data_IF_729233276439
#
_entry.id   IF_729233276439
#
_cell.length_a   1.000
_cell.length_b   1.000
_cell.length_c   1.000
_cell.angle_alpha   90.00
_cell.angle_beta   90.00
_cell.angle_gamma   90.00
#
_symmetry.space_group_name_H-M   'P 1'
#
loop_
_entity.id
_entity.type
_entity.pdbx_description
1 polymer ?
#
# COMPACT_ATOMS: atom_id res chain seq x y z
N UNK A 1 24.05 -0.64 -7.99
CA UNK A 1 23.87 0.06 -6.84
C UNK A 1 22.83 -0.76 -6.43
N UNK A 2 23.13 -1.40 -4.96
CA UNK A 2 22.28 -2.77 -4.35
C UNK A 2 21.25 -2.21 -3.64
N UNK A 3 20.27 -2.17 -4.26
CA UNK A 3 19.28 -1.43 -3.57
C UNK A 3 18.76 -1.90 -2.04
N UNK A 4 18.63 -3.44 -2.15
CA UNK A 4 18.57 -4.41 -1.02
C UNK A 4 19.70 -3.86 0.22
N UNK A 5 20.68 -3.63 -0.27
CA UNK A 5 21.40 -2.79 0.97
C UNK A 5 21.03 -1.20 1.49
N UNK A 6 20.92 -0.58 0.38
CA UNK A 6 20.23 0.82 0.89
C UNK A 6 18.78 0.59 1.51
N UNK A 7 17.84 -0.34 0.74
CA UNK A 7 16.60 -0.41 2.01
C UNK A 7 17.03 -1.22 3.56
N UNK A 8 18.12 -1.82 3.57
CA UNK A 8 18.65 -2.18 4.92
C UNK A 8 19.29 -0.59 5.70
N UNK A 9 19.72 -0.17 4.97
CA UNK A 9 20.50 1.22 5.57
C UNK A 9 19.47 2.06 6.05
N UNK A 10 18.37 2.24 5.33
CA UNK A 10 17.13 2.82 5.91
C UNK A 10 16.65 2.32 7.12
N UNK A 11 16.52 1.04 6.98
CA UNK A 11 15.75 0.52 7.95
C UNK A 11 16.65 0.61 9.27
N UNK A 12 17.75 0.33 9.46
CA UNK A 12 19.12 0.59 10.45
C UNK A 12 18.59 2.11 10.90
N UNK A 13 18.32 2.88 9.86
CA UNK A 13 18.76 4.74 10.33
C UNK A 13 17.01 5.00 11.02
N UNK A 14 15.78 4.21 10.83
CA UNK A 14 14.71 4.06 11.47
C UNK A 14 14.66 3.78 13.06
N UNK A 15 15.81 2.33 13.08
CA UNK A 15 16.05 1.70 14.22
C UNK A 15 17.14 2.75 15.56
N UNK A 16 17.88 2.90 14.99
CA UNK A 16 18.78 3.89 15.55
C UNK A 16 17.79 5.20 15.99
N UNK A 17 16.75 5.22 15.08
CA UNK A 17 15.76 7.08 15.18
C UNK A 17 14.74 6.43 16.08
N UNK A 18 14.48 5.43 16.60
CA UNK A 18 13.37 4.67 16.75
C UNK A 18 12.52 5.60 17.72
N UNK A 19 13.13 5.92 19.06
CA UNK A 19 12.68 6.46 19.89
C UNK A 19 12.83 8.11 19.91
N UNK A 20 13.20 8.58 18.48
CA UNK A 20 13.05 9.77 18.45
C UNK A 20 12.19 10.50 17.05
N UNK A 21 12.15 11.61 17.13
CA UNK A 21 11.57 11.99 15.54
C UNK A 21 12.42 11.60 14.26
N UNK A 22 12.01 10.72 13.48
CA UNK A 22 12.11 9.77 12.19
C UNK A 22 12.69 10.71 11.04
N UNK A 23 13.19 11.24 10.24
CA UNK A 23 13.62 12.09 8.95
C UNK A 23 13.10 11.19 7.96
N UNK A 24 11.85 11.13 7.49
CA UNK A 24 10.89 10.45 6.43
C UNK A 24 12.54 10.80 5.50
N UNK A 25 12.59 11.83 4.68
CA UNK A 25 13.52 12.92 3.57
C UNK A 25 14.71 11.63 4.52
N UNK A 26 15.25 11.65 5.07
CA UNK A 26 16.44 10.73 5.28
C UNK A 26 16.43 9.27 5.36
N UNK A 27 15.21 8.68 5.30
CA UNK A 27 14.88 7.59 5.15
C UNK A 27 14.99 7.48 3.67
N UNK A 28 13.92 8.06 3.07
CA UNK A 28 14.21 8.22 1.50
C UNK A 28 15.22 7.98 0.89
N UNK A 29 16.31 8.95 1.08
CA UNK A 29 17.85 9.31 0.73
C UNK A 29 18.36 8.10 1.13
N UNK A 30 18.64 7.50 2.28
CA UNK A 30 19.23 6.16 2.34
C UNK A 30 18.87 5.11 1.49
N UNK A 31 17.69 4.97 0.76
CA UNK A 31 17.07 4.08 0.53
C UNK A 31 17.03 4.40 -1.23
N UNK A 32 17.37 5.25 -1.54
CA UNK A 32 18.00 5.77 -3.37
C UNK A 32 16.62 5.91 -4.03
N UNK A 33 15.53 6.48 -2.77
CA UNK A 33 14.16 6.68 -3.84
C UNK A 33 13.36 7.66 -3.16
N UNK A 34 12.34 8.31 -3.89
CA UNK A 34 11.37 9.02 -2.83
C UNK A 34 10.61 8.65 -1.81
N UNK A 35 10.16 9.15 -0.83
CA UNK A 35 9.65 8.98 0.71
C UNK A 35 8.27 7.75 -0.53
N UNK A 36 7.37 8.33 -0.65
CA UNK A 36 6.58 7.79 -1.35
C UNK A 36 6.51 6.82 -1.84
N UNK A 37 7.28 6.52 -3.08
CA UNK A 37 8.28 4.96 -3.14
C UNK A 37 8.30 4.06 -2.05
N UNK A 38 9.90 4.34 -1.46
CA UNK A 38 9.87 3.78 -0.32
C UNK A 38 8.85 3.14 0.39
N UNK A 39 8.06 4.05 1.28
CA UNK A 39 6.42 3.53 1.81
C UNK A 39 6.03 2.55 1.40
N UNK A 40 5.39 2.74 -0.27
CA UNK A 40 4.71 2.05 -1.16
C UNK A 40 5.49 0.96 -1.15
N UNK A 41 6.70 0.43 -1.24
CA UNK A 41 8.27 -0.62 -0.98
C UNK A 41 7.41 -1.36 -0.04
N UNK A 42 8.18 -1.04 0.87
CA UNK A 42 8.30 -1.26 2.20
C UNK A 42 6.96 -2.39 2.42
N UNK A 43 6.10 -1.54 2.41
CA UNK A 43 4.48 -2.02 3.13
C UNK A 43 4.32 -2.91 2.03
N UNK A 44 4.15 -3.37 0.68
CA UNK A 44 3.96 -4.09 -0.25
C UNK A 44 4.95 -5.52 -0.07
N UNK A 45 6.24 -5.64 0.35
CA UNK A 45 7.05 -6.29 0.99
C UNK A 45 7.47 -6.74 2.31
N UNK A 46 6.89 -5.58 3.72
CA UNK A 46 6.85 -6.06 4.48
C UNK A 46 5.27 -6.48 5.12
N UNK A 47 4.15 -6.15 4.24
CA UNK A 47 3.06 -6.83 4.75
C UNK A 47 2.20 -5.86 5.68
N UNK A 48 3.37 -4.64 6.04
CA UNK A 48 2.71 -3.82 7.01
C UNK A 48 3.16 -2.30 6.91
N UNK A 49 2.87 -1.72 7.58
CA UNK A 49 3.13 0.21 7.19
C UNK A 49 4.29 0.32 7.72
N UNK A 50 5.02 0.87 6.90
CA UNK A 50 6.23 1.95 7.48
C UNK A 50 5.73 2.63 9.04
N UNK A 51 4.74 2.88 9.22
CA UNK A 51 4.54 3.88 10.31
C UNK A 51 4.00 2.79 11.77
N UNK A 52 3.51 1.56 10.80
CA UNK A 52 2.86 0.28 12.17
C UNK A 52 3.97 -0.67 12.44
N UNK A 53 4.99 -0.47 11.43
CA UNK A 53 6.42 -0.96 12.13
C UNK A 53 6.99 -0.31 12.65
N UNK A 54 7.20 0.90 13.05
CA UNK A 54 7.49 1.70 13.96
C UNK A 54 7.11 1.78 15.05
N UNK A 55 5.29 1.82 14.89
CA UNK A 55 4.73 1.81 16.21
C UNK A 55 4.58 -0.03 17.05
N UNK A 56 4.94 -0.70 16.41
CA UNK A 56 5.03 -1.93 16.90
C UNK A 56 6.71 -2.51 17.50
N UNK A 57 7.60 -1.68 16.94
CA UNK A 57 8.98 -1.64 17.36
C UNK A 57 9.03 -0.61 18.74
N UNK A 58 8.47 0.51 18.81
CA UNK A 58 8.42 1.38 19.68
C UNK A 58 8.03 0.37 21.30
N UNK A 59 6.25 0.00 20.66
CA UNK A 59 5.81 -0.25 21.63
C UNK A 59 6.55 -2.13 22.41
N UNK A 60 7.25 -3.05 21.83
CA UNK A 60 7.96 -3.55 21.40
C UNK A 60 9.47 -3.60 22.69
N UNK A 61 10.18 -2.26 22.07
CA UNK A 61 11.62 -1.81 23.06
C UNK A 61 10.45 -0.64 24.33
N UNK A 62 9.38 -0.18 24.50
CA UNK A 62 8.48 -0.04 25.58
C UNK A 62 8.77 -0.98 26.74
N UNK A 63 8.30 -2.32 26.24
CA UNK A 63 7.86 -3.32 26.92
C UNK A 63 9.53 -3.78 27.84
N UNK A 64 10.18 -4.13 26.95
CA UNK A 64 11.20 -4.12 27.30
C UNK A 64 11.90 -3.80 28.57
N UNK A 65 12.03 -1.99 28.37
CA UNK A 65 12.17 -1.24 29.37
C UNK A 65 11.58 -0.99 30.72
N UNK A 66 9.75 -1.42 30.31
CA UNK A 66 9.45 -1.85 31.54
C UNK A 66 9.58 -2.98 32.51
N UNK A 67 10.00 -4.03 31.68
CA UNK A 67 10.17 -5.40 32.76
C UNK A 67 11.45 -4.83 32.88
N UNK A 68 12.25 -3.92 33.11
CA UNK A 68 13.14 -4.49 33.79
C UNK A 68 13.43 -3.07 34.48
N UNK A 69 12.06 -2.67 35.15
CA UNK A 69 11.76 -2.62 36.46
C UNK A 69 11.83 -1.03 36.84
N UNK A 70 12.98 -0.39 36.28
CA UNK A 70 13.78 0.81 36.85
C UNK A 70 12.91 2.30 36.08
N UNK A 71 12.34 2.33 35.30
CA UNK A 71 11.85 3.20 34.46
C UNK A 71 10.56 3.60 35.01
N UNK A 72 9.98 5.07 34.45
CA UNK A 72 8.65 5.20 35.03
C UNK A 72 7.76 5.60 33.73
N UNK A 73 6.62 4.85 33.75
CA UNK A 73 5.59 4.48 32.52
C UNK A 73 5.66 6.23 31.76
N UNK A 74 5.42 7.38 32.61
CA UNK A 74 5.16 8.60 31.71
C UNK A 74 6.79 8.85 31.42
N UNK A 75 8.09 8.14 31.85
CA UNK A 75 8.99 8.86 30.51
C UNK A 75 9.10 7.94 29.59
N UNK A 76 8.65 6.79 29.81
CA UNK A 76 8.81 5.85 28.40
C UNK A 76 8.16 6.16 27.48
N UNK A 77 6.87 6.39 27.95
CA UNK A 77 5.71 7.00 26.75
C UNK A 77 6.25 8.41 26.16
N UNK A 78 6.91 9.34 26.72
CA UNK A 78 7.75 10.48 26.06
C UNK A 78 8.55 9.95 25.32
N UNK A 79 9.61 9.22 25.71
CA UNK A 79 10.21 8.30 25.01
C UNK A 79 10.22 7.95 23.84
N UNK A 80 9.20 7.01 23.78
CA UNK A 80 7.84 6.38 22.34
C UNK A 80 7.57 7.74 21.29
N UNK A 81 7.54 8.97 22.01
CA UNK A 81 6.60 9.57 21.01
C UNK A 81 5.06 9.75 21.22
N UNK A 82 4.58 9.19 22.19
CA UNK A 82 3.25 9.47 23.21
C UNK A 82 3.05 10.77 23.56
N UNK A 83 2.10 11.47 23.44
CA UNK A 83 2.11 12.54 24.00
C UNK A 83 1.14 12.37 25.46
N UNK A 84 0.33 11.61 25.63
CA UNK A 84 -0.25 11.27 27.08
C UNK A 84 0.29 9.91 27.16
N UNK A 85 0.12 9.70 28.78
CA UNK A 85 0.02 8.63 28.99
C UNK A 85 -1.10 7.62 29.04
N UNK A 86 -2.12 8.40 28.98
CA UNK A 86 -3.51 7.41 28.58
C UNK A 86 -3.26 6.90 26.96
N UNK A 87 -2.74 7.80 26.09
CA UNK A 87 -2.71 7.30 24.82
C UNK A 87 -1.48 5.81 24.57
N UNK A 88 -0.54 6.14 24.98
CA UNK A 88 0.30 4.99 25.25
C UNK A 88 -0.20 3.70 26.12
N UNK A 89 -0.89 3.99 26.80
CA UNK A 89 -1.17 2.81 27.86
C UNK A 89 -2.15 2.18 26.54
N UNK A 90 -3.25 2.86 25.92
CA UNK A 90 -4.33 2.60 25.01
C UNK A 90 -3.76 1.20 23.82
N UNK A 91 -2.60 2.30 23.65
CA UNK A 91 -1.87 1.36 22.05
C UNK A 91 -0.75 0.26 23.04
N UNK A 92 0.09 0.37 24.19
CA UNK A 92 0.10 -0.65 24.39
C UNK A 92 -0.23 -2.19 24.65
N UNK A 93 -1.62 -1.78 25.79
CA UNK A 93 -2.78 -2.78 25.76
C UNK A 93 -3.14 -3.60 24.25
N UNK A 94 -3.48 -2.62 23.32
CA UNK A 94 -3.65 -2.99 21.80
C UNK A 94 -3.10 -4.06 21.56
N UNK A 95 -1.13 -3.80 22.01
CA UNK A 95 -0.71 -4.88 21.67
C UNK A 95 0.16 -5.92 22.16
N UNK A 96 0.26 -5.74 23.67
CA UNK A 96 0.37 -6.75 24.33
C UNK A 96 -0.43 -7.41 24.86
N UNK A 97 -2.05 -6.77 25.30
CA UNK A 97 -3.27 -7.22 26.03
C UNK A 97 -2.97 -6.90 27.35
N UNK A 98 -1.83 -6.30 27.91
CA UNK A 98 -1.81 -6.03 29.68
C UNK A 98 -1.35 -4.36 29.38
N UNK A 99 -1.66 -3.71 30.71
CA UNK A 99 -1.76 -2.32 31.03
C UNK A 99 0.46 -2.10 31.13
N UNK A 100 0.91 -1.12 30.77
CA UNK A 100 1.91 -0.66 30.78
C UNK A 100 2.86 -0.62 32.64
N UNK A 101 1.78 -1.46 33.44
CA UNK A 101 2.10 -0.87 35.26
C UNK A 101 2.42 -2.30 35.13
N UNK A 102 1.36 -3.40 34.66
CA UNK A 102 1.12 -5.16 34.89
C UNK A 102 2.51 -5.41 34.03
N UNK A 103 2.96 -4.61 32.71
CA UNK A 103 4.17 -5.32 31.81
C UNK A 103 5.68 -5.70 32.54
N UNK A 104 5.64 -4.33 34.17
CA UNK A 104 7.00 -4.38 34.86
C UNK A 104 7.03 -5.79 35.80
N UNK A 105 5.60 -6.92 35.78
CA UNK A 105 5.77 -8.21 36.77
C UNK A 105 6.17 -9.22 35.69
N UNK A 106 7.05 -10.15 35.83
CA UNK A 106 7.70 -11.00 35.09
C UNK A 106 6.71 -12.25 34.75
N UNK A 107 5.54 -12.33 35.20
CA UNK A 107 4.66 -13.30 34.85
C UNK A 107 3.92 -12.95 33.52
N UNK A 108 3.58 -11.96 33.04
CA UNK A 108 3.37 -11.46 31.90
C UNK A 108 3.73 -11.92 30.75
N UNK A 109 2.80 -12.30 29.79
CA UNK A 109 3.02 -12.42 28.16
C UNK A 109 2.89 -10.94 27.76
N UNK A 110 4.38 -10.81 26.98
CA UNK A 110 4.37 -9.46 25.95
C UNK A 110 4.72 -10.33 24.58
N UNK A 111 4.20 -9.51 23.87
CA UNK A 111 4.82 -9.86 22.17
C UNK A 111 5.74 -8.85 22.21
N UNK A 112 6.38 -9.47 21.41
CA UNK A 112 7.64 -8.68 20.56
C UNK A 112 7.61 -8.74 19.37
N UNK A 113 8.20 -8.26 18.82
CA UNK A 113 8.24 -7.55 17.18
C UNK A 113 9.66 -7.28 16.44
N UNK A 114 10.28 -8.43 16.34
CA UNK A 114 11.63 -8.21 15.67
C UNK A 114 11.60 -6.91 14.69
N UNK A 115 13.28 -6.62 14.63
CA UNK A 115 13.67 -5.59 13.50
C UNK A 115 13.45 -6.36 12.09
N UNK A 116 13.06 -5.77 11.21
CA UNK A 116 12.39 -6.16 9.98
C UNK A 116 13.78 -5.94 9.10
N UNK A 117 14.47 -6.78 8.47
CA UNK A 117 15.23 -6.87 7.46
C UNK A 117 15.25 -7.44 6.32
N UNK A 118 15.43 -6.64 4.92
CA UNK A 118 14.82 -7.21 3.62
C UNK A 118 16.46 -8.07 3.26
N UNK A 119 16.05 -9.25 2.47
CA UNK A 119 16.95 -10.35 2.56
C UNK A 119 16.89 -10.22 0.45
N UNK A 120 17.69 -10.96 -0.05
CA UNK A 120 17.60 -11.62 -1.45
C UNK A 120 16.79 -12.75 -1.01
N UNK A 121 15.18 -13.24 -1.66
CA UNK A 121 14.98 -14.47 -1.59
C UNK A 121 15.17 -14.47 -3.52
N UNK A 122 15.95 -15.54 -3.75
CA UNK A 122 15.66 -15.67 -5.47
C UNK A 122 14.37 -16.77 -5.80
N UNK A 123 13.57 -15.54 -5.84
CA UNK A 123 12.10 -16.47 -6.39
C UNK A 123 11.96 -16.20 -7.61
N UNK A 124 11.63 -17.08 -8.88
CA UNK A 124 11.66 -17.30 -10.11
C UNK A 124 12.27 -17.35 -11.16
N UNK A 125 11.99 -17.46 -12.12
CA UNK A 125 12.25 -17.36 -13.65
C UNK A 125 11.49 -17.53 -14.30
N UNK A 126 10.68 -16.45 -14.12
CA UNK A 126 9.50 -16.10 -14.92
C UNK A 126 8.96 -14.67 -15.79
N UNK A 127 9.00 -14.69 -16.88
CA UNK A 127 8.96 -13.28 -17.56
C UNK A 127 7.90 -12.87 -16.92
N UNK A 128 7.91 -11.34 -17.10
CA UNK A 128 6.72 -10.54 -16.94
C UNK A 128 6.80 -9.53 -18.17
N UNK A 129 5.95 -9.41 -18.85
CA UNK A 129 5.25 -8.90 -20.02
C UNK A 129 5.18 -7.07 -19.09
N UNK A 130 5.46 -6.24 -19.42
CA UNK A 130 5.33 -4.85 -19.35
C UNK A 130 5.78 -3.70 -20.52
N UNK A 131 5.14 -2.53 -20.41
CA UNK A 131 5.56 -1.56 -21.12
C UNK A 131 5.19 -0.21 -20.59
N UNK A 132 5.99 1.05 -20.80
CA UNK A 132 6.27 2.02 -20.91
C UNK A 132 5.01 3.07 -21.54
N UNK A 133 4.00 3.71 -21.37
CA UNK A 133 3.16 4.11 -21.89
C UNK A 133 3.05 5.77 -21.10
N UNK A 134 3.00 7.02 -21.75
CA UNK A 134 2.79 8.24 -21.91
C UNK A 134 1.74 8.77 -22.06
N UNK A 135 0.99 9.21 -21.20
CA UNK A 135 -0.36 9.65 -21.32
C UNK A 135 -0.39 11.06 -20.84
N UNK A 136 -1.18 12.01 -22.13
CA UNK A 136 -1.76 12.98 -21.64
C UNK A 136 -2.60 13.23 -20.54
N UNK A 137 -3.30 14.45 -19.96
CA UNK A 137 -4.32 14.70 -18.87
C UNK A 137 -5.73 14.09 -18.99
N UNK A 138 -6.58 13.09 -18.53
CA UNK A 138 -8.29 12.60 -18.82
C UNK A 138 -8.13 12.30 -17.44
N UNK A 139 -9.33 12.03 -17.23
CA UNK A 139 -10.33 11.72 -16.66
C UNK A 139 -10.80 9.69 -16.12
N UNK A 140 -11.15 10.03 -14.93
CA UNK A 140 -11.66 8.57 -14.76
C UNK A 140 -13.06 8.91 -14.25
N UNK A 141 -14.42 8.51 -14.74
CA UNK A 141 -15.66 8.89 -14.84
C UNK A 141 -16.31 7.49 -14.26
N UNK A 142 -16.98 7.30 -12.89
CA UNK A 142 -17.69 6.21 -12.62
C UNK A 142 -17.92 6.48 -11.12
N UNK A 143 -18.28 5.45 -10.32
CA UNK A 143 -18.63 5.68 -9.27
C UNK A 143 -17.42 5.54 -8.29
N UNK A 144 -17.27 6.32 -6.73
CA UNK A 144 -16.89 6.08 -6.03
C UNK A 144 -16.94 5.67 -4.64
N UNK A 145 -16.17 5.03 -3.85
CA UNK A 145 -16.29 4.47 -2.62
C UNK A 145 -15.26 4.81 -2.11
N UNK A 146 -15.35 5.07 -0.40
CA UNK A 146 -14.30 4.73 0.38
C UNK A 146 -14.23 2.94 0.89
N UNK A 147 -13.35 2.48 0.87
CA UNK A 147 -13.04 1.40 1.07
C UNK A 147 -12.43 0.65 1.91
N UNK A 148 -11.74 -0.58 2.61
CA UNK A 148 -11.26 -1.34 3.71
C UNK A 148 -10.28 -1.90 2.22
N UNK A 149 -9.14 -2.04 3.00
CA UNK A 149 -8.02 -2.47 2.26
C UNK A 149 -8.03 -3.86 2.54
N UNK A 150 -8.33 -4.77 1.36
CA UNK A 150 -8.09 -6.15 2.30
C UNK A 150 -6.78 -6.64 1.08
N UNK A 151 -5.68 -7.08 1.98
CA UNK A 151 -4.54 -7.36 1.02
C UNK A 151 -4.64 -8.64 0.25
N UNK A 152 -5.66 -9.85 0.59
CA UNK A 152 -5.61 -11.43 0.36
C UNK A 152 -7.20 -11.62 0.08
N UNK A 153 -7.36 -11.98 -0.99
CA UNK A 153 -8.65 -12.54 -1.31
C UNK A 153 -9.92 -11.28 -2.11
N UNK A 154 -11.02 -11.77 -2.28
CA UNK A 154 -11.95 -10.45 -2.83
C UNK A 154 -12.22 -9.38 -1.84
N UNK A 155 -12.72 -8.11 -1.98
CA UNK A 155 -13.02 -7.13 -1.54
C UNK A 155 -14.54 -7.03 -1.39
N UNK A 156 -15.48 -7.45 -0.48
CA UNK A 156 -16.80 -7.21 -0.77
C UNK A 156 -17.19 -5.97 -0.58
N UNK A 157 -16.11 -5.04 -0.85
CA UNK A 157 -17.06 -3.94 -0.60
C UNK A 157 -17.12 -3.38 -2.01
N UNK A 158 -16.04 -4.01 -2.93
CA UNK A 158 -15.69 -3.61 -4.26
C UNK A 158 -17.06 -4.26 -5.17
N UNK A 159 -17.23 -5.62 -4.35
CA UNK A 159 -18.34 -6.60 -5.15
C UNK A 159 -19.40 -5.84 -4.72
N UNK A 160 -20.00 -5.43 -3.72
CA UNK A 160 -21.28 -4.66 -3.63
C UNK A 160 -20.99 -2.86 -4.50
N UNK A 161 -20.15 -2.53 -4.76
CA UNK A 161 -20.04 -1.21 -5.87
C UNK A 161 -20.43 -1.88 -7.30
N UNK A 162 -20.03 -3.02 -7.96
CA UNK A 162 -20.26 -3.48 -9.07
C UNK A 162 -21.49 -4.06 -8.81
N UNK A 163 -21.99 -4.58 -7.95
CA UNK A 163 -23.40 -5.00 -7.98
C UNK A 163 -24.84 -3.47 -8.03
N UNK A 164 -24.50 -2.34 -7.14
CA UNK A 164 -24.67 -1.04 -6.97
C UNK A 164 -24.70 -0.52 -8.54
N UNK A 165 -23.69 -0.75 -9.04
CA UNK A 165 -23.61 -0.22 -10.04
C UNK A 165 -24.64 -0.34 -11.51
N UNK A 166 -24.73 -2.09 -11.23
CA UNK A 166 -26.02 -2.64 -12.41
C UNK A 166 -25.80 -2.41 -13.78
N UNK A 167 -26.57 -3.05 -15.12
CA UNK A 167 -25.58 -3.27 -16.04
C UNK A 167 -26.23 -2.08 -17.08
N UNK A 168 -27.12 -1.41 -16.52
CA UNK A 168 -27.74 0.27 -17.53
C UNK A 168 -26.69 0.95 -16.74
N UNK A 169 -26.16 1.74 -15.51
CA UNK A 169 -25.12 2.29 -15.66
C UNK A 169 -23.51 1.93 -16.11
N UNK A 170 -23.14 0.32 -16.53
CA UNK A 170 -22.35 0.36 -17.19
C UNK A 170 -22.09 0.33 -18.38
N UNK A 171 -23.49 -0.10 -19.10
CA UNK A 171 -23.56 0.11 -20.31
C UNK A 171 -23.70 2.01 -21.09
N UNK A 172 -24.15 2.69 -19.85
CA UNK A 172 -23.84 4.21 -20.20
C UNK A 172 -22.30 5.06 -19.61
N UNK A 173 -21.30 3.89 -19.06
CA UNK A 173 -20.28 4.06 -18.30
C UNK A 173 -19.16 3.37 -20.02
N UNK A 174 -19.56 2.41 -20.77
CA UNK A 174 -18.52 1.82 -21.73
C UNK A 174 -19.06 3.08 -22.98
N UNK A 175 -19.78 3.98 -23.51
CA UNK A 175 -20.35 4.62 -23.68
C UNK A 175 -18.99 5.82 -24.10
N UNK A 176 -18.69 6.17 -22.51
CA UNK A 176 -18.05 7.34 -22.16
C UNK A 176 -16.90 7.02 -22.68
N UNK A 177 -16.13 5.64 -22.84
CA UNK A 177 -14.71 5.29 -22.76
C UNK A 177 -14.16 5.43 -23.97
N UNK A 178 -13.50 6.79 -24.15
CA UNK A 178 -12.75 7.08 -24.67
C UNK A 178 -10.98 7.05 -25.00
N UNK A 179 -10.52 6.87 -24.22
CA UNK A 179 -8.95 7.06 -23.63
C UNK A 179 -8.78 5.42 -23.12
N UNK A 180 -7.43 5.28 -23.33
CA UNK A 180 -6.73 4.32 -22.67
C UNK A 180 -6.77 4.54 -20.81
N UNK A 181 -6.92 3.27 -20.29
CA UNK A 181 -7.03 1.90 -20.54
C UNK A 181 -8.87 1.70 -21.24
N UNK A 182 -9.18 1.13 -22.29
CA UNK A 182 -10.72 1.13 -23.08
C UNK A 182 -11.27 0.21 -21.89
N UNK A 183 -12.81 0.61 -21.84
CA UNK A 183 -13.63 -0.83 -21.30
C UNK A 183 -13.80 -0.12 -19.41
N UNK A 184 -14.56 -0.80 -18.86
CA UNK A 184 -14.67 -0.63 -17.29
C UNK A 184 -12.91 -1.03 -16.60
N UNK A 185 -12.53 0.28 -15.62
CA UNK A 185 -11.51 -0.41 -14.97
C UNK A 185 -11.95 0.19 -13.42
N UNK A 186 -10.90 -0.77 -12.57
CA UNK A 186 -11.08 -0.10 -11.65
C UNK A 186 -9.55 1.04 -11.00
N UNK A 187 -10.23 1.66 -10.06
CA UNK A 187 -8.88 3.11 -10.01
C UNK A 187 -8.98 3.47 -8.31
N UNK A 188 -7.52 3.10 -7.55
CA UNK A 188 -7.46 3.06 -6.46
C UNK A 188 -6.53 4.22 -5.98
N UNK A 189 -6.97 4.95 -5.14
CA UNK A 189 -6.57 6.64 -4.67
C UNK A 189 -6.09 6.73 -3.78
N UNK A 190 -6.05 7.86 -3.22
CA UNK A 190 -6.05 8.72 -1.76
C UNK A 190 -5.83 7.68 -0.53
N UNK A 191 -4.90 6.31 -0.77
CA UNK A 191 -4.31 5.79 0.33
C UNK A 191 -4.16 6.02 1.45
N UNK A 192 -5.28 6.26 2.80
CA UNK A 192 -4.88 6.44 4.60
C UNK A 192 -3.89 5.35 4.61
N UNK A 193 -2.81 6.65 5.67
CA UNK A 193 -1.50 6.04 6.42
C UNK A 193 -1.98 4.95 6.83
N UNK A 194 -3.33 4.55 7.55
CA UNK A 194 -4.01 3.45 8.35
C UNK A 194 -4.08 2.31 7.62
N UNK A 195 -3.59 2.29 6.12
CA UNK A 195 -3.66 1.10 5.28
C UNK A 195 -3.38 -0.22 5.74
N UNK A 196 -3.17 -0.45 7.04
CA UNK A 196 -2.13 -1.79 7.91
C UNK A 196 -2.84 -2.26 9.24
N UNK A 197 -3.89 -2.28 9.38
CA UNK A 197 -4.49 -3.11 10.35
C UNK A 197 -5.84 -3.88 10.15
N UNK A 198 -6.24 -4.07 8.53
CA UNK A 198 -7.27 -4.06 7.83
C UNK A 198 -8.33 -3.19 7.98
N UNK A 199 -8.10 -1.88 8.62
CA UNK A 199 -8.78 -1.03 8.69
C UNK A 199 -8.43 0.22 7.96
N UNK A 200 -7.30 0.44 7.54
CA UNK A 200 -6.85 1.24 6.34
C UNK A 200 -8.00 0.95 4.85
N UNK A 201 -8.10 2.44 4.47
CA UNK A 201 -8.80 3.14 3.55
C UNK A 201 -8.38 3.19 2.18
N UNK A 202 -9.20 3.28 1.09
CA UNK A 202 -8.41 4.08 -0.39
C UNK A 202 -9.92 4.05 -0.83
N UNK A 203 -9.78 5.23 -1.86
CA UNK A 203 -10.94 5.63 -2.36
C UNK A 203 -10.35 5.14 -3.62
N UNK A 204 -11.55 4.03 -3.98
CA UNK A 204 -11.95 3.33 -5.07
C UNK A 204 -12.98 3.94 -6.33
N UNK A 205 -12.19 3.53 -7.34
CA UNK A 205 -13.35 3.84 -8.41
C UNK A 205 -13.77 2.27 -8.87
N UNK A 206 -14.97 2.76 -9.79
CA UNK A 206 -14.84 1.82 -10.82
C UNK A 206 -15.97 2.50 -11.90
N UNK A 207 -15.17 2.81 -13.11
CA UNK A 207 -15.55 3.76 -14.45
C UNK A 207 -14.74 3.39 -15.10
N UNK A 208 -14.54 4.40 -16.40
CA UNK A 208 -13.82 4.37 -17.48
C UNK A 208 -12.84 5.52 -17.58
N UNK A 209 -12.03 5.17 -18.50
CA UNK A 209 -10.85 6.64 -18.95
C UNK A 209 -11.77 7.33 -19.90
N UNK A 210 -11.87 8.90 -20.02
CA UNK A 210 -12.60 9.51 -20.77
C UNK A 210 -11.43 10.78 -20.54
N UNK A 211 -11.95 11.82 -22.11
CA UNK A 211 -11.80 13.33 -21.91
C UNK A 211 -13.03 14.13 -21.89
N UNK A 212 -14.28 13.55 -22.07
CA UNK A 212 -15.58 13.84 -22.02
C UNK A 212 -16.00 14.32 -20.90
N UNK A 213 -16.98 15.21 -20.48
CA UNK A 213 -17.06 15.82 -19.26
C UNK A 213 -18.14 14.73 -18.82
N UNK A 214 -17.67 14.30 -17.10
CA UNK A 214 -18.63 13.83 -16.27
C UNK A 214 -20.30 14.30 -16.53
N UNK A 215 -20.90 13.18 -16.35
CA UNK A 215 -22.24 13.27 -16.65
C UNK A 215 -23.08 13.37 -15.41
N UNK A 216 -24.33 13.63 -15.54
CA UNK A 216 -25.00 13.78 -14.00
C UNK A 216 -25.12 12.53 -13.41
N UNK A 217 -24.91 12.51 -11.70
CA UNK A 217 -24.78 10.79 -11.25
C UNK A 217 -23.58 10.02 -11.30
N UNK A 218 -22.94 10.65 -11.61
CA UNK A 218 -21.70 10.02 -11.47
C UNK A 218 -20.13 10.79 -10.62
N UNK A 219 -19.35 10.38 -10.69
CA UNK A 219 -17.90 10.99 -9.86
C UNK A 219 -16.42 10.82 -11.15
N UNK A 220 -15.98 12.07 -10.99
CA UNK A 220 -15.05 12.14 -11.68
C UNK A 220 -13.46 12.00 -11.12
N UNK A 221 -12.57 11.60 -11.43
CA UNK A 221 -11.40 11.73 -10.98
C UNK A 221 -10.42 12.17 -12.04
N UNK A 222 -9.75 13.23 -11.44
CA UNK A 222 -8.80 14.12 -12.91
C UNK A 222 -7.74 13.16 -12.40
N UNK A 223 -6.97 13.24 -13.76
CA UNK A 223 -5.69 12.39 -13.53
C UNK A 223 -4.86 12.95 -14.44
N UNK A 224 -3.40 13.71 -14.06
CA UNK A 224 -2.56 14.39 -15.13
C UNK A 224 -2.05 13.59 -16.01
N UNK A 225 -1.05 14.68 -16.81
CA UNK A 225 -0.05 13.83 -17.56
C UNK A 225 0.82 12.71 -17.09
N UNK A 226 1.04 11.88 -17.07
CA UNK A 226 1.87 10.99 -16.15
C UNK A 226 2.35 9.85 -17.39
N UNK A 227 3.62 8.74 -16.81
CA UNK A 227 4.23 8.26 -17.37
C UNK A 227 3.73 6.81 -16.48
N UNK A 228 3.34 5.27 -17.30
CA UNK A 228 2.95 4.32 -16.48
C UNK A 228 4.03 3.55 -17.27
N UNK A 229 4.05 2.32 -15.76
CA UNK A 229 4.16 1.05 -15.95
C UNK A 229 3.25 0.13 -16.27
N UNK A 230 2.77 -0.48 -17.25
CA UNK A 230 1.62 -1.55 -17.78
C UNK A 230 2.06 -3.02 -17.84
N UNK A 231 1.52 -3.59 -17.04
CA UNK A 231 1.78 -4.60 -16.43
C UNK A 231 0.61 -5.60 -16.93
N UNK A 232 0.79 -7.09 -17.66
CA UNK A 232 -0.03 -7.88 -17.83
C UNK A 232 -0.02 -9.49 -17.21
N UNK A 233 -1.55 -9.48 -17.27
CA UNK A 233 -2.03 -10.68 -16.06
C UNK A 233 -2.73 -11.27 -16.69
N UNK A 234 -2.32 -12.87 -16.90
CA UNK A 234 -3.07 -13.44 -17.62
C UNK A 234 -3.30 -14.54 -16.21
N UNK A 235 -4.59 -15.31 -15.92
CA UNK A 235 -4.97 -16.74 -14.98
C UNK A 235 -5.71 -16.60 -14.18
N UNK A 236 -6.19 -17.49 -13.32
CA UNK A 236 -7.09 -17.46 -12.32
C UNK A 236 -7.41 -15.72 -11.70
N UNK A 237 -8.40 -15.24 -11.31
CA UNK A 237 -8.98 -14.01 -10.87
C UNK A 237 -9.78 -14.64 -9.16
N UNK A 238 -9.46 -13.65 -8.27
CA UNK A 238 -8.24 -12.61 -8.32
C UNK A 238 -7.07 -13.03 -8.04
N UNK A 239 -6.61 -13.94 -8.14
CA UNK A 239 -5.78 -14.97 -7.49
C UNK A 239 -3.95 -14.53 -8.56
N UNK A 240 -4.02 -14.48 -9.38
CA UNK A 240 -3.02 -14.11 -10.27
C UNK A 240 -2.70 -12.77 -10.84
N UNK A 241 -3.60 -11.73 -10.43
CA UNK A 241 -3.52 -10.25 -10.26
C UNK A 241 -3.16 -9.60 -8.62
N UNK A 242 -2.84 -10.42 -7.82
CA UNK A 242 -2.75 -9.81 -6.73
C UNK A 242 -0.93 -10.79 -6.33
N UNK A 243 -0.70 -11.61 -7.23
CA UNK A 243 0.72 -12.08 -7.60
C UNK A 243 1.66 -11.16 -8.28
N UNK A 244 0.75 -11.22 -9.15
CA UNK A 244 1.49 -9.55 -10.15
C UNK A 244 1.89 -8.33 -9.49
N UNK A 245 0.80 -8.22 -8.99
CA UNK A 245 1.25 -7.05 -7.65
C UNK A 245 2.32 -7.06 -6.82
N UNK A 246 2.31 -8.21 -6.11
CA UNK A 246 3.37 -8.57 -5.19
C UNK A 246 5.16 -8.33 -6.46
N UNK A 247 5.27 -9.40 -7.71
CA UNK A 247 6.37 -9.64 -8.06
C UNK A 247 6.04 -8.23 -8.73
N UNK A 248 5.91 -7.44 -8.84
CA UNK A 248 6.10 -5.84 -9.30
C UNK A 248 6.88 -5.31 -8.37
N UNK A 249 6.27 -5.03 -7.26
CA UNK A 249 7.17 -4.71 -5.86
C UNK A 249 8.18 -5.33 -5.65
N UNK A 250 8.38 -6.90 -5.57
CA UNK A 250 9.14 -7.71 -5.50
C UNK A 250 10.64 -7.66 -6.65
N UNK A 251 9.99 -7.52 -7.54
CA UNK A 251 11.09 -8.06 -8.86
C UNK A 251 11.51 -7.45 -9.92
N UNK A 252 10.19 -6.49 -10.29
CA UNK A 252 10.21 -5.08 -11.25
C UNK A 252 11.24 -4.23 -11.14
N UNK A 253 10.23 -3.81 -10.09
CA UNK A 253 10.57 -2.02 -9.07
C UNK A 253 12.67 -2.56 -8.52
N UNK A 254 12.83 -3.80 -7.90
CA UNK A 254 13.87 -3.41 -7.49
C UNK A 254 14.65 -3.73 -8.49
N UNK A 255 14.68 -4.43 -9.99
CA UNK A 255 15.52 -4.05 -11.06
C UNK A 255 15.54 -3.32 -12.16
N UNK A 256 14.21 -2.36 -12.17
CA UNK A 256 14.47 -0.98 -12.91
C UNK A 256 14.26 0.29 -12.91
N UNK A 257 14.88 0.95 -13.34
CA UNK A 257 15.20 2.12 -13.30
C UNK A 257 14.25 3.12 -13.14
N UNK A 258 12.60 2.86 -12.30
CA UNK A 258 11.44 2.98 -12.59
C UNK A 258 11.44 3.39 -10.95
N UNK A 259 10.66 4.67 -10.06
CA UNK A 259 10.05 4.74 -9.07
C UNK A 259 9.08 4.74 -9.54
N UNK A 260 7.85 4.70 -8.44
CA UNK A 260 6.73 4.63 -8.07
C UNK A 260 6.26 6.28 -7.64
N UNK A 261 5.23 6.88 -8.44
CA UNK A 261 5.12 8.18 -8.22
C UNK A 261 3.31 8.36 -7.46
N UNK A 262 3.36 9.57 -6.96
CA UNK A 262 2.15 9.47 -6.63
C UNK A 262 1.07 9.84 -7.82
N UNK A 263 -0.23 8.96 -7.73
CA UNK A 263 -1.42 8.98 -8.54
C UNK A 263 -2.52 7.66 -8.41
N UNK A 264 -3.12 7.68 -9.26
CA UNK A 264 -4.19 6.34 -9.14
C UNK A 264 -3.79 5.30 -9.67
N UNK A 265 -4.04 3.89 -9.14
CA UNK A 265 -3.39 2.75 -9.55
C UNK A 265 -4.58 2.29 -10.37
N UNK A 266 -4.24 1.72 -11.17
CA UNK A 266 -5.52 1.23 -12.07
C UNK A 266 -5.54 -0.03 -12.44
N UNK A 267 -6.43 -1.18 -12.74
CA UNK A 267 -6.49 -2.43 -13.01
C UNK A 267 -7.48 -2.09 -14.15
N UNK A 268 -7.42 -2.87 -15.45
CA UNK A 268 -8.20 -2.67 -16.49
C UNK A 268 -8.67 -4.32 -16.82
N UNK A 269 -9.76 -4.95 -16.22
CA UNK A 269 -10.10 -6.36 -16.87
C UNK A 269 -10.57 -6.09 -18.33
N UNK A 270 -9.60 -7.19 -18.83
CA UNK A 270 -10.35 -7.28 -20.58
C UNK A 270 -11.51 -8.18 -20.54
N UNK A 271 -11.50 -9.47 -19.97
CA UNK A 271 -12.51 -10.59 -20.05
C UNK A 271 -13.78 -9.94 -19.11
N UNK A 272 -14.92 -10.63 -19.86
CA UNK A 272 -16.48 -10.22 -18.95
C UNK A 272 -16.63 -11.12 -18.13
N UNK A 273 -15.87 -12.56 -18.27
CA UNK A 273 -16.35 -13.83 -17.20
C UNK A 273 -15.11 -13.57 -16.54
N UNK A 274 -15.63 -13.49 -15.14
CA UNK A 274 -14.10 -13.58 -13.94
C UNK A 274 -14.48 -14.89 -13.81
N UNK A 275 -15.02 -16.06 -14.18
CA UNK A 275 -14.92 -17.02 -13.61
C UNK A 275 -14.22 -18.11 -14.49
N UNK A 276 -13.55 -17.71 -15.92
CA UNK A 276 -13.10 -18.16 -16.86
C UNK A 276 -11.52 -18.30 -16.12
N UNK A 277 -11.10 -19.98 -16.05
CA UNK A 277 -9.60 -20.29 -16.25
C UNK A 277 -8.40 -19.14 -16.36
N UNK A 278 -8.65 -18.33 -17.20
CA UNK A 278 -7.50 -17.41 -17.80
C UNK A 278 -8.70 -16.14 -17.75
N UNK A 279 -8.02 -14.85 -16.65
CA UNK A 279 -8.97 -13.75 -16.98
C UNK A 279 -7.68 -12.58 -17.32
N UNK A 280 -7.67 -11.88 -18.53
CA UNK A 280 -6.82 -11.19 -19.01
C UNK A 280 -6.59 -9.85 -18.01
N UNK A 281 -5.79 -9.15 -17.58
CA UNK A 281 -5.82 -7.45 -16.99
C UNK A 281 -4.91 -7.14 -17.06
N UNK A 282 -4.82 -5.88 -17.11
CA UNK A 282 -3.87 -4.88 -17.34
C UNK A 282 -3.31 -4.07 -16.00
N UNK A 283 -2.48 -3.98 -15.48
CA UNK A 283 -2.09 -3.11 -14.04
C UNK A 283 -1.22 -1.83 -14.50
N UNK A 284 -1.49 -1.01 -14.00
CA UNK A 284 -1.44 0.41 -14.35
C UNK A 284 -0.92 1.06 -13.30
N UNK A 285 0.46 1.52 -13.14
CA UNK A 285 1.16 2.00 -12.05
C UNK A 285 2.16 3.44 -12.88
N UNK A 286 1.51 4.34 -12.02
CA UNK A 286 2.30 5.78 -12.10
C UNK A 286 3.50 5.67 -11.73
N UNK A 287 4.60 5.91 -12.39
CA UNK A 287 6.31 6.10 -12.50
C UNK A 287 6.75 7.29 -13.15
N UNK A 288 7.85 7.07 -13.09
CA UNK A 288 9.27 7.76 -13.04
C UNK A 288 10.09 7.51 -13.16
N UNK A 289 11.60 7.64 -14.30
CA UNK A 289 12.86 7.58 -14.12
C UNK A 289 13.53 7.79 -12.69
N UNK A 290 14.01 6.93 -12.21
CA UNK A 290 15.55 7.23 -10.99
C UNK A 290 16.18 8.33 -11.22
N UNK A 291 16.48 8.95 -10.88
CA UNK A 291 17.35 10.27 -11.29
C UNK A 291 18.95 9.81 -10.75
#
# INVERSE_FOLDING_TARGET
MDLLKSMNEAIAYIEENIAQNIDFEEVARRALCSEYHFKRMFSFLAGITLSEYIRRRRLTLAAFELNQGNVRVVDVAVKYGYSSPDAFTRAFQSVHGVTPSEARHDEQSLKAFPRMTFQLSVKGGTEMDYRIVKKEAYRIVGVKKRVPIIFKGENSHITAMWKELGTEKIEQLQKLSNAEPLGIIQASTNFSEGRMEEKGELDHYIGVATTDECPPGFTQLEVPALTWAVFQSGGPFPQTVQETWGRIYSDWFPSSHFQQIEGPELLSIKDKDLTAPTVTCEIWIPVQKRK
#
